data_IF_440274581204
#
_entry.id   IF_440274581204
#
_cell.length_a   1.000
_cell.length_b   1.000
_cell.length_c   1.000
_cell.angle_alpha   90.00
_cell.angle_beta   90.00
_cell.angle_gamma   90.00
#
_symmetry.space_group_name_H-M   'P 1'
#
loop_
_entity.id
_entity.type
_entity.pdbx_description
1 polymer ?
#
# COMPACT_ATOMS: atom_id res chain seq x y z
N UNK A 1 -10.68 -22.04 -11.69
CA UNK A 1 -9.75 -23.16 -11.97
C UNK A 1 -8.48 -22.83 -10.66
N UNK A 2 -8.32 -23.89 -9.81
CA UNK A 2 -8.22 -23.23 -8.49
C UNK A 2 -6.38 -23.30 -8.34
N UNK A 3 -5.53 -22.23 -8.06
CA UNK A 3 -4.76 -22.26 -8.21
C UNK A 3 -3.50 -23.07 -7.42
N UNK A 4 -2.39 -23.04 -8.27
CA UNK A 4 -1.37 -23.70 -7.28
C UNK A 4 -1.26 -23.66 -5.85
N UNK A 5 -1.04 -25.17 -5.07
CA UNK A 5 -0.77 -24.28 -3.49
C UNK A 5 0.82 -23.94 -3.68
N UNK A 6 0.99 -22.87 -2.22
CA UNK A 6 1.89 -22.52 -2.21
C UNK A 6 2.85 -23.19 -0.95
N UNK A 7 4.16 -23.50 -1.95
CA UNK A 7 4.59 -24.70 -0.99
C UNK A 7 5.40 -24.74 0.21
N UNK A 8 5.73 -22.99 0.70
CA UNK A 8 6.47 -22.83 1.40
C UNK A 8 6.02 -22.19 2.41
N UNK A 9 4.70 -21.91 2.45
CA UNK A 9 3.88 -20.74 2.98
C UNK A 9 4.41 -20.30 4.46
N UNK A 10 4.73 -18.94 5.17
CA UNK A 10 4.09 -17.83 3.80
C UNK A 10 4.84 -16.89 2.84
N UNK A 11 6.17 -18.05 2.73
CA UNK A 11 7.16 -17.30 1.90
C UNK A 11 7.07 -18.08 0.35
N UNK A 12 6.78 -17.44 -0.95
CA UNK A 12 7.00 -17.88 -1.98
C UNK A 12 8.47 -18.19 -2.87
N UNK A 13 8.27 -18.83 -3.85
CA UNK A 13 9.13 -18.69 -4.77
C UNK A 13 8.68 -17.56 -5.79
N UNK A 14 9.90 -17.39 -6.87
CA UNK A 14 9.45 -16.48 -7.56
C UNK A 14 8.68 -16.95 -9.07
N UNK A 15 8.32 -18.28 -8.85
CA UNK A 15 7.49 -18.70 -9.86
C UNK A 15 6.11 -18.62 -9.36
N UNK A 16 6.31 -19.00 -7.86
CA UNK A 16 4.77 -18.71 -7.14
C UNK A 16 4.47 -17.35 -6.98
N UNK A 17 5.16 -16.38 -7.00
CA UNK A 17 5.01 -14.66 -6.90
C UNK A 17 4.41 -14.44 -8.56
N UNK A 18 5.13 -14.97 -9.58
CA UNK A 18 4.40 -14.61 -10.39
C UNK A 18 3.73 -15.49 -11.25
N UNK A 19 3.06 -16.29 -10.34
CA UNK A 19 1.98 -17.17 -10.85
C UNK A 19 0.47 -16.07 -10.09
N UNK A 20 1.07 -16.17 -8.81
CA UNK A 20 0.40 -15.12 -7.69
C UNK A 20 -0.15 -13.48 -8.87
N UNK A 21 0.57 -13.10 -9.58
CA UNK A 21 0.47 -12.24 -10.02
C UNK A 21 -0.51 -11.96 -10.92
N UNK A 22 -0.27 -12.85 -11.68
CA UNK A 22 -1.14 -13.14 -12.82
C UNK A 22 -2.59 -13.64 -12.11
N UNK A 23 -2.98 -14.24 -11.44
CA UNK A 23 -3.98 -14.44 -10.53
C UNK A 23 -4.56 -13.13 -9.95
N UNK A 24 -3.87 -12.13 -9.47
CA UNK A 24 -4.16 -10.91 -8.87
C UNK A 24 -4.56 -9.69 -9.79
N UNK A 25 -3.84 -10.21 -11.22
CA UNK A 25 -4.19 -8.84 -12.00
C UNK A 25 -5.95 -9.64 -12.74
N UNK A 26 -6.08 -10.93 -12.91
CA UNK A 26 -7.27 -11.23 -13.74
C UNK A 26 -8.32 -11.02 -12.80
N UNK A 27 -8.04 -11.13 -11.27
CA UNK A 27 -9.31 -10.73 -10.22
C UNK A 27 -9.14 -9.28 -9.96
N UNK A 28 -8.41 -8.39 -10.34
CA UNK A 28 -8.57 -7.03 -10.49
C UNK A 28 -9.22 -6.59 -11.67
N UNK A 29 -8.75 -6.67 -12.70
CA UNK A 29 -9.67 -6.38 -13.76
C UNK A 29 -11.09 -6.87 -14.45
N UNK A 30 -11.10 -8.27 -13.22
CA UNK A 30 -12.87 -8.09 -13.01
C UNK A 30 -13.73 -7.42 -11.70
N UNK A 31 -12.95 -7.43 -10.96
CA UNK A 31 -13.56 -6.41 -10.02
C UNK A 31 -13.86 -4.66 -10.44
N UNK A 32 -13.15 -4.48 -11.62
CA UNK A 32 -12.90 -3.40 -11.82
C UNK A 32 -12.72 -1.76 -10.88
N UNK A 33 -12.46 -0.67 -11.33
CA UNK A 33 -12.13 0.44 -9.89
C UNK A 33 -10.91 0.81 -10.25
N UNK A 34 -10.69 1.49 -9.07
CA UNK A 34 -9.11 1.74 -8.85
C UNK A 34 -8.21 0.13 -9.16
N UNK A 35 -8.50 -0.72 -9.01
CA UNK A 35 -7.87 -2.09 -8.94
C UNK A 35 -7.67 -2.50 -9.93
N UNK A 36 -8.30 -2.25 -11.11
CA UNK A 36 -8.02 -2.53 -12.87
C UNK A 36 -6.81 -1.83 -13.59
N UNK A 37 -6.39 -0.99 -12.43
CA UNK A 37 -5.14 -0.28 -13.25
C UNK A 37 -3.93 -0.50 -12.90
N UNK A 38 -3.94 -1.72 -11.74
CA UNK A 38 -2.83 -2.77 -11.75
C UNK A 38 -2.17 -3.37 -13.06
N UNK A 39 -1.01 -3.38 -13.34
CA UNK A 39 -0.13 -3.64 -14.51
C UNK A 39 1.17 -4.12 -14.62
N UNK A 40 1.52 -5.74 -15.11
CA UNK A 40 2.23 -6.31 -14.94
C UNK A 40 3.83 -5.45 -15.38
N UNK A 41 4.96 -5.60 -15.21
CA UNK A 41 6.00 -4.54 -15.87
C UNK A 41 7.16 -5.80 -15.68
N UNK A 42 7.45 -5.94 -17.78
CA UNK A 42 8.46 -6.84 -17.35
C UNK A 42 9.84 -6.05 -17.24
N UNK A 43 10.83 -6.66 -16.68
CA UNK A 43 12.32 -6.23 -16.46
C UNK A 43 12.61 -6.05 -18.16
N UNK A 44 13.18 -5.48 -18.35
CA UNK A 44 13.65 -5.15 -19.76
C UNK A 44 14.89 -5.91 -20.50
N UNK A 45 15.67 -6.90 -19.50
CA UNK A 45 16.86 -7.57 -19.80
C UNK A 45 16.87 -8.88 -19.43
N UNK A 46 15.72 -8.98 -18.32
CA UNK A 46 16.15 -10.55 -17.81
C UNK A 46 14.37 -10.67 -17.97
N UNK A 47 13.82 -11.51 -18.91
CA UNK A 47 12.62 -12.16 -19.19
C UNK A 47 12.33 -13.36 -18.03
N UNK A 48 10.91 -13.36 -17.19
CA UNK A 48 10.33 -13.54 -16.41
C UNK A 48 10.67 -12.86 -15.20
N UNK A 49 11.62 -11.83 -15.32
CA UNK A 49 11.33 -10.98 -14.35
C UNK A 49 10.63 -9.51 -14.43
N UNK A 50 9.92 -9.31 -13.39
CA UNK A 50 8.52 -8.13 -13.48
C UNK A 50 7.98 -7.79 -12.00
N UNK A 51 7.47 -7.07 -11.87
CA UNK A 51 6.68 -6.54 -11.42
C UNK A 51 5.17 -6.02 -11.34
N UNK A 52 4.49 -5.84 -10.35
CA UNK A 52 2.84 -5.13 -10.20
C UNK A 52 3.33 -4.06 -10.17
N UNK A 53 2.86 -2.80 -10.87
CA UNK A 53 2.70 -1.40 -10.63
C UNK A 53 1.26 -1.05 -11.24
N UNK A 54 0.94 -0.26 -10.59
CA UNK A 54 -0.06 0.96 -10.54
C UNK A 54 -0.22 2.41 -9.75
N UNK A 55 -0.91 3.39 -10.44
CA UNK A 55 -0.87 4.98 -10.07
C UNK A 55 -1.55 5.43 -10.07
N UNK A 56 -1.98 6.22 -9.10
CA UNK A 56 -2.94 6.30 -8.03
C UNK A 56 -3.25 7.66 -7.96
N UNK A 57 -4.79 8.59 -7.65
CA UNK A 57 -4.44 9.65 -7.62
C UNK A 57 -4.89 9.92 -5.78
N UNK A 58 -4.55 10.65 -4.87
CA UNK A 58 -5.18 10.89 -3.99
C UNK A 58 -5.62 12.45 -3.81
N UNK A 59 -6.65 12.92 -3.26
CA UNK A 59 -7.34 13.87 -3.39
C UNK A 59 -7.58 14.59 -2.23
N UNK A 60 -7.13 14.86 -1.67
CA UNK A 60 -6.98 15.75 -0.07
C UNK A 60 -7.60 16.64 0.04
N UNK A 61 -8.66 17.35 0.83
CA UNK A 61 -9.16 19.15 1.42
C UNK A 61 -7.94 19.62 2.04
N UNK A 62 -7.65 20.90 1.30
CA UNK A 62 -6.75 21.66 1.58
C UNK A 62 -6.59 22.47 3.34
N UNK A 63 -7.97 21.93 3.47
CA UNK A 63 -8.06 22.46 5.49
C UNK A 63 -7.54 21.82 6.55
N UNK A 64 -6.63 20.51 5.42
CA UNK A 64 -5.55 19.54 6.59
C UNK A 64 -4.36 20.31 6.89
N UNK A 65 -3.72 21.34 5.70
CA UNK A 65 -2.50 22.26 5.83
C UNK A 65 -2.09 22.98 6.89
N UNK A 66 -3.27 23.62 7.42
CA UNK A 66 -2.91 24.65 8.74
C UNK A 66 -2.94 24.18 10.14
N UNK A 67 -2.70 22.68 10.32
CA UNK A 67 -2.58 22.56 11.35
C UNK A 67 -1.29 21.90 11.55
N UNK A 68 -0.54 22.11 11.13
CA UNK A 68 1.14 21.20 11.10
C UNK A 68 2.10 22.38 11.22
N UNK A 69 1.93 24.04 11.09
CA UNK A 69 2.86 24.90 11.15
C UNK A 69 2.70 25.80 12.23
N UNK A 70 1.45 25.47 12.82
CA UNK A 70 1.40 26.33 14.78
C UNK A 70 1.70 25.58 16.09
N UNK A 71 3.07 24.77 16.11
CA UNK A 71 3.31 24.77 17.75
C UNK A 71 4.83 25.46 17.18
N UNK A 72 5.04 27.14 17.79
CA UNK A 72 5.60 27.98 18.31
C UNK A 72 4.95 29.33 18.50
N UNK A 73 3.90 29.81 18.96
CA UNK A 73 4.28 31.19 20.11
C UNK A 73 2.98 31.16 20.54
N UNK A 74 2.89 31.17 21.60
CA UNK A 74 1.95 31.95 23.37
C UNK A 74 1.60 32.95 22.46
N UNK A 75 0.21 33.17 22.86
CA UNK A 75 -0.55 34.45 22.81
C UNK A 75 -2.00 34.35 23.44
N UNK A 76 -2.26 34.70 24.46
CA UNK A 76 -4.06 34.26 24.93
C UNK A 76 -4.85 35.39 23.90
N UNK A 77 -6.13 34.29 24.31
CA UNK A 77 -7.38 34.92 24.32
C UNK A 77 -7.99 35.40 22.82
N UNK A 78 -8.70 35.11 22.54
CA UNK A 78 -10.40 35.62 22.41
C UNK A 78 -11.16 34.50 21.87
N UNK A 79 -11.97 33.78 22.48
CA UNK A 79 -13.23 33.23 22.20
C UNK A 79 -14.23 33.63 21.46
N UNK A 80 -14.02 33.45 19.85
CA UNK A 80 -15.17 34.02 18.80
C UNK A 80 -16.14 32.64 18.17
N UNK A 81 -17.31 32.33 18.98
CA UNK A 81 -18.08 31.21 18.44
C UNK A 81 -18.65 31.78 17.42
N UNK A 82 -18.63 32.15 15.67
CA UNK A 82 -18.87 32.33 14.56
C UNK A 82 -19.38 30.94 14.46
N UNK A 83 -21.05 30.67 14.13
CA UNK A 83 -21.41 29.63 13.61
C UNK A 83 -21.36 29.97 12.22
N UNK A 84 -20.28 29.04 11.18
CA UNK A 84 -20.08 28.99 10.19
C UNK A 84 -21.52 28.26 9.25
N UNK A 85 -22.38 29.47 8.17
CA UNK A 85 -23.13 28.94 7.49
C UNK A 85 -22.44 27.89 6.71
N UNK A 86 -23.18 26.92 5.95
CA UNK A 86 -22.90 25.48 5.45
C UNK A 86 -23.14 26.18 3.90
N UNK A 87 -22.54 27.50 3.39
CA UNK A 87 -22.43 27.48 2.11
C UNK A 87 -21.51 27.13 1.43
N UNK A 88 -21.24 26.09 0.64
CA UNK A 88 -19.84 25.32 -0.36
C UNK A 88 -18.91 25.99 -0.30
N UNK A 89 -17.82 26.13 0.39
CA UNK A 89 -16.08 26.98 0.41
C UNK A 89 -15.70 25.70 -0.84
N UNK A 90 -15.50 26.01 -2.16
CA UNK A 90 -14.81 24.88 -2.92
C UNK A 90 -13.38 25.18 -2.03
N UNK A 91 -13.24 24.41 -1.50
CA UNK A 91 -11.76 24.13 -0.50
C UNK A 91 -10.63 23.24 -1.43
N UNK A 92 -9.96 24.37 -2.37
CA UNK A 92 -8.88 23.42 -3.29
C UNK A 92 -8.36 22.53 -2.65
N UNK A 93 -8.66 21.23 -3.47
CA UNK A 93 -8.08 19.65 -3.10
C UNK A 93 -6.70 19.30 -3.56
N UNK A 94 -5.61 19.38 -2.72
CA UNK A 94 -4.75 19.24 -3.60
C UNK A 94 -4.67 17.65 -4.15
N UNK A 95 -4.37 17.37 -5.31
CA UNK A 95 -3.71 16.04 -6.12
C UNK A 95 -2.64 15.46 -5.75
N UNK A 96 -2.75 14.39 -5.24
CA UNK A 96 -0.91 13.62 -5.26
C UNK A 96 -1.06 12.81 -6.17
N UNK A 97 0.50 12.45 -6.67
CA UNK A 97 0.02 11.52 -7.77
C UNK A 97 0.91 9.88 -7.01
N UNK A 98 0.65 9.05 -6.46
CA UNK A 98 0.99 7.76 -6.10
C UNK A 98 1.57 6.93 -7.03
N UNK A 99 2.20 6.24 -7.25
CA UNK A 99 3.08 5.18 -7.69
C UNK A 99 3.24 3.93 -6.92
N UNK A 100 2.72 3.09 -7.24
CA UNK A 100 3.20 1.62 -6.97
C UNK A 100 3.58 0.66 -7.04
N UNK A 101 4.53 -0.19 -7.08
CA UNK A 101 5.11 -1.19 -7.27
C UNK A 101 5.39 -2.57 -6.19
N UNK A 102 4.56 -3.67 -6.72
CA UNK A 102 4.61 -4.55 -5.95
C UNK A 102 5.52 -5.55 -6.22
N UNK A 103 6.95 -6.05 -5.87
CA UNK A 103 8.39 -6.75 -6.20
C UNK A 103 8.44 -7.93 -5.47
N UNK A 104 9.12 -9.14 -6.11
CA UNK A 104 9.37 -10.07 -5.66
C UNK A 104 10.49 -9.91 -4.44
N UNK A 105 11.01 -9.87 -3.42
CA UNK A 105 12.37 -10.08 -2.67
C UNK A 105 12.80 -11.28 -2.41
N UNK A 106 14.00 -11.70 -3.47
CA UNK A 106 14.51 -13.15 -3.15
C UNK A 106 14.81 -13.48 -1.84
N UNK A 107 15.70 -12.18 -0.74
CA UNK A 107 15.73 -12.73 0.14
C UNK A 107 15.48 -12.96 1.23
N UNK A 108 13.81 -12.08 1.49
CA UNK A 108 12.86 -12.25 2.44
C UNK A 108 12.03 -13.61 1.91
N UNK A 109 11.92 -13.85 0.19
CA UNK A 109 10.87 -14.52 -0.47
C UNK A 109 9.53 -14.32 -0.15
N UNK A 110 8.99 -13.06 0.14
CA UNK A 110 7.96 -12.11 0.12
C UNK A 110 7.61 -11.00 -0.88
N UNK A 111 6.73 -11.00 -1.28
CA UNK A 111 5.92 -9.35 -2.19
C UNK A 111 6.34 -8.30 -1.08
N UNK A 112 7.09 -7.30 -1.84
CA UNK A 112 7.10 -5.96 -0.65
C UNK A 112 6.33 -4.33 -2.01
N UNK A 113 6.26 -4.11 -0.90
CA UNK A 113 5.82 -2.65 -1.07
C UNK A 113 6.80 -1.34 -1.52
N UNK A 114 6.86 -1.13 -2.95
CA UNK A 114 7.79 0.13 -3.17
C UNK A 114 6.10 1.31 -3.63
N UNK A 115 6.58 2.46 -3.08
CA UNK A 115 5.60 3.12 -3.71
C UNK A 115 6.85 4.97 -3.70
N UNK A 116 6.74 5.70 -4.70
CA UNK A 116 6.70 7.35 -4.47
C UNK A 116 5.52 8.03 -4.62
N UNK A 117 5.11 9.17 -3.87
CA UNK A 117 4.86 10.01 -4.08
C UNK A 117 4.75 11.78 -4.79
N UNK A 118 4.20 12.18 -5.28
CA UNK A 118 4.10 13.17 -6.18
C UNK A 118 3.26 14.72 -5.70
N UNK A 119 3.51 15.63 -5.62
CA UNK A 119 2.64 16.63 -5.82
C UNK A 119 2.21 17.07 -7.32
N UNK A 120 1.06 17.85 -7.71
CA UNK A 120 0.47 18.05 -8.92
C UNK A 120 1.29 18.78 -9.42
N UNK A 121 2.63 19.52 -8.92
CA UNK A 121 3.55 20.09 -9.78
C UNK A 121 4.72 19.29 -10.26
N UNK A 122 4.68 17.79 -9.74
CA UNK A 122 5.38 16.75 -10.01
C UNK A 122 6.82 17.13 -9.30
N UNK A 123 7.12 17.79 -8.31
CA UNK A 123 7.97 17.10 -6.98
C UNK A 123 7.35 16.05 -6.42
N UNK A 124 8.50 15.31 -6.06
CA UNK A 124 8.44 14.37 -5.19
C UNK A 124 7.82 14.53 -3.32
N UNK A 125 7.21 13.97 -2.87
CA UNK A 125 7.10 14.37 -1.41
C UNK A 125 8.11 13.66 -0.54
N UNK A 126 8.66 14.37 0.37
CA UNK A 126 9.59 14.11 1.61
C UNK A 126 8.96 12.87 2.42
N UNK A 127 9.52 12.34 3.03
CA UNK A 127 9.48 11.42 4.09
C UNK A 127 7.94 11.97 5.17
N UNK A 128 8.40 13.17 5.76
CA UNK A 128 7.58 13.57 6.36
C UNK A 128 6.07 13.99 5.49
N UNK A 129 6.04 14.15 4.49
CA UNK A 129 4.87 14.46 3.78
C UNK A 129 4.29 13.22 3.29
N UNK A 130 4.65 12.04 3.41
CA UNK A 130 4.79 10.82 3.19
C UNK A 130 3.86 9.96 4.40
N UNK A 131 4.19 10.53 5.67
CA UNK A 131 3.50 10.44 7.06
C UNK A 131 2.09 11.34 6.95
N UNK A 132 2.81 12.34 6.48
CA UNK A 132 1.49 13.13 6.92
C UNK A 132 0.21 13.10 5.55
N UNK A 133 0.60 12.64 4.31
CA UNK A 133 -0.55 12.42 3.14
C UNK A 133 -0.89 11.35 2.54
N UNK A 134 0.34 10.50 2.58
CA UNK A 134 0.12 8.79 1.83
C UNK A 134 -0.67 7.97 2.34
N UNK A 135 0.52 7.71 4.58
CA UNK A 135 0.65 6.73 5.20
C UNK A 135 -1.27 7.25 6.15
N UNK A 136 -2.38 6.65 6.31
CA UNK A 136 -3.31 6.55 7.01
C UNK A 136 -3.16 6.97 8.27
N UNK A 137 -4.30 7.97 8.98
CA UNK A 137 -3.70 8.40 10.25
C UNK A 137 -4.16 7.77 11.19
N UNK A 138 -4.69 6.74 11.41
CA UNK A 138 -4.91 4.97 12.62
C UNK A 138 -3.56 4.50 12.51
N UNK A 139 -2.96 4.66 11.50
CA UNK A 139 -1.38 3.87 11.67
C UNK A 139 0.03 4.98 11.80
N UNK A 140 -0.40 6.17 11.99
CA UNK A 140 0.82 6.93 11.79
C UNK A 140 1.64 6.87 13.08
N UNK A 141 1.03 6.86 14.55
CA UNK A 141 1.84 6.86 15.79
C UNK A 141 2.86 5.88 15.78
N UNK A 142 2.39 4.48 15.26
CA UNK A 142 2.59 3.11 15.33
C UNK A 142 3.49 3.19 14.42
N UNK A 143 3.64 3.56 13.31
CA UNK A 143 4.34 3.51 12.71
C UNK A 143 6.35 4.26 12.86
N UNK A 144 5.84 5.54 13.10
CA UNK A 144 6.74 6.36 14.27
C UNK A 144 7.05 5.93 15.44
N UNK A 145 6.41 5.04 16.28
CA UNK A 145 6.89 4.64 17.06
C UNK A 145 7.40 3.35 17.13
N UNK A 146 7.77 2.93 15.98
CA UNK A 146 8.33 1.52 16.02
C UNK A 146 9.65 1.59 15.17
N UNK A 147 9.98 3.34 14.41
CA UNK A 147 10.95 4.13 14.76
C UNK A 147 11.65 3.62 13.04
N UNK A 148 12.11 4.77 12.84
CA UNK A 148 12.49 5.43 10.60
C UNK A 148 12.57 4.16 10.29
N UNK A 149 13.25 2.81 10.84
CA UNK A 149 13.64 1.59 10.28
C UNK A 149 12.42 0.63 10.63
N UNK A 150 11.21 0.37 10.89
CA UNK A 150 10.20 -0.43 11.42
C UNK A 150 9.53 -0.75 10.17
N UNK A 151 9.19 0.05 9.73
CA UNK A 151 7.99 0.26 9.06
C UNK A 151 8.20 0.48 7.35
N UNK A 152 8.30 1.94 6.73
CA UNK A 152 8.08 2.80 6.21
C UNK A 152 10.00 3.16 5.80
N UNK A 153 10.74 2.78 4.87
CA UNK A 153 12.42 3.35 4.64
C UNK A 153 12.57 3.14 3.30
N UNK A 154 13.66 4.13 2.85
CA UNK A 154 13.85 4.36 1.57
C UNK A 154 15.33 3.68 1.02
N UNK A 155 15.07 3.15 -0.34
CA UNK A 155 16.26 2.38 -1.33
C UNK A 155 16.03 2.49 -2.23
N UNK A 156 17.19 1.95 -3.57
CA UNK A 156 16.73 1.78 -4.61
C UNK A 156 15.62 0.90 -5.54
N UNK A 157 14.88 0.88 -6.21
CA UNK A 157 14.43 -0.02 -6.76
C UNK A 157 14.79 -0.80 -7.55
N UNK A 158 14.91 -2.37 -7.67
CA UNK A 158 15.47 -3.19 -7.50
C UNK A 158 15.65 -3.18 -9.42
N UNK A 159 14.51 -2.90 -10.11
CA UNK A 159 14.37 -2.53 -11.60
C UNK A 159 15.12 -1.50 -12.12
N UNK A 160 14.38 -0.16 -11.57
CA UNK A 160 14.79 1.41 -12.30
C UNK A 160 15.82 1.68 -11.53
N UNK A 161 16.42 1.12 -10.42
CA UNK A 161 18.43 1.66 -10.19
C UNK A 161 17.22 3.67 -9.50
N UNK A 162 16.35 3.91 -9.20
CA UNK A 162 16.00 5.14 -8.68
C UNK A 162 15.57 4.56 -7.14
N UNK A 163 15.62 6.04 -6.65
CA UNK A 163 15.09 5.80 -4.80
C UNK A 163 13.50 5.65 -5.16
N UNK A 164 12.83 5.03 -4.03
CA UNK A 164 11.37 4.65 -3.76
C UNK A 164 11.34 4.08 -2.21
N UNK A 165 10.15 4.44 -1.55
CA UNK A 165 9.85 4.47 -0.38
C UNK A 165 9.50 3.33 -0.59
N UNK A 166 9.86 2.27 0.59
CA UNK A 166 9.23 0.79 0.76
C UNK A 166 8.77 0.29 2.08
N UNK A 167 7.89 -0.26 1.78
CA UNK A 167 7.38 -1.31 3.67
C UNK A 167 8.64 -2.23 3.64
N UNK A 168 8.84 -2.19 4.85
CA UNK A 168 9.85 -3.46 5.33
C UNK A 168 9.53 -4.67 5.49
N UNK A 169 9.74 -5.85 4.68
CA UNK A 169 9.49 -6.78 4.45
C UNK A 169 9.40 -8.06 5.98
N UNK A 170 10.01 -7.27 6.78
CA UNK A 170 10.68 -8.30 8.05
C UNK A 170 9.62 -9.00 8.52
N UNK A 171 8.55 -8.80 9.12
CA UNK A 171 7.14 -9.06 9.51
C UNK A 171 5.86 -9.63 8.64
N UNK A 172 6.12 -9.12 7.43
CA UNK A 172 5.06 -9.97 6.29
C UNK A 172 5.08 -11.46 6.84
N UNK A 173 6.07 -11.99 7.00
CA UNK A 173 5.52 -13.25 7.07
C UNK A 173 4.95 -13.77 8.27
N UNK A 174 5.67 -13.09 9.85
CA UNK A 174 4.28 -13.38 10.84
C UNK A 174 2.97 -12.70 10.43
N UNK A 175 2.82 -11.67 9.86
CA UNK A 175 1.41 -11.32 9.47
C UNK A 175 0.71 -12.38 8.63
N UNK A 176 1.29 -12.71 7.78
CA UNK A 176 0.22 -13.68 7.14
C UNK A 176 -0.11 -14.61 7.71
N UNK A 177 1.25 -15.61 8.65
CA UNK A 177 0.84 -16.15 9.10
C UNK A 177 -0.21 -16.38 10.10
N UNK A 178 -0.35 -15.07 11.25
CA UNK A 178 -1.23 -15.16 11.93
C UNK A 178 -2.78 -14.91 11.27
N UNK A 179 -2.84 -14.68 10.07
CA UNK A 179 -4.20 -14.92 9.13
C UNK A 179 -5.01 -16.05 8.91
N UNK A 180 -3.79 -17.30 8.51
CA UNK A 180 -4.13 -18.91 8.74
C UNK A 180 -4.31 -19.14 9.79
N UNK A 181 -3.57 -18.52 11.01
CA UNK A 181 -3.78 -19.61 12.13
C UNK A 181 -4.82 -18.57 12.98
N UNK A 182 -5.60 -17.70 13.03
CA UNK A 182 -7.13 -17.30 13.61
C UNK A 182 -7.95 -17.83 12.22
N UNK A 183 -7.51 -18.33 11.32
CA UNK A 183 -9.02 -19.19 10.40
C UNK A 183 -8.65 -20.32 10.52
N UNK A 184 -7.66 -21.16 11.12
CA UNK A 184 -7.76 -22.37 11.32
C UNK A 184 -8.16 -22.94 12.41
N UNK A 185 -8.61 -21.97 13.77
CA UNK A 185 -9.44 -21.93 14.88
C UNK A 185 -11.02 -22.03 14.20
N UNK A 186 -11.48 -22.17 13.35
CA UNK A 186 -12.53 -22.33 12.31
C UNK A 186 -12.97 -23.82 11.53
N UNK A 187 -12.44 -24.80 11.86
CA UNK A 187 -12.06 -26.22 11.82
C UNK A 187 -11.83 -27.21 10.25
N UNK A 188 -11.07 -25.93 9.31
CA UNK A 188 -10.21 -26.51 8.58
C UNK A 188 -9.01 -26.22 8.20
N UNK A 189 -7.60 -26.96 7.95
CA UNK A 189 -6.95 -26.66 7.61
C UNK A 189 -6.40 -26.14 6.22
N UNK A 190 -6.76 -24.55 6.19
CA UNK A 190 -6.77 -23.69 5.21
C UNK A 190 -5.46 -23.84 4.09
N UNK A 191 -5.76 -24.14 3.28
CA UNK A 191 -4.57 -24.80 2.43
C UNK A 191 -4.13 -23.00 1.46
N UNK A 192 -3.26 -22.08 1.44
CA UNK A 192 -3.27 -21.23 0.57
C UNK A 192 -2.90 -21.85 -0.54
N UNK A 193 -3.46 -20.78 -1.31
CA UNK A 193 -3.27 -21.19 -2.64
C UNK A 193 -2.94 -19.68 -3.26
N UNK A 194 -2.30 -20.11 -4.53
CA UNK A 194 -1.27 -18.96 -5.06
C UNK A 194 -2.13 -17.68 -5.46
N UNK A 195 -3.51 -18.07 -6.18
CA UNK A 195 -4.17 -17.10 -6.45
C UNK A 195 -5.03 -16.34 -5.29
N UNK A 196 -5.15 -16.57 -3.76
CA UNK A 196 -5.44 -15.79 -2.97
C UNK A 196 -4.04 -14.69 -1.98
N UNK A 197 -2.80 -15.14 -2.79
CA UNK A 197 -2.11 -14.99 -1.81
C UNK A 197 -2.03 -13.66 -1.45
N UNK A 198 -1.60 -12.62 -3.02
CA UNK A 198 -0.84 -11.34 -3.24
C UNK A 198 -2.76 -10.29 -2.76
N UNK A 199 -3.83 -10.68 -2.73
CA UNK A 199 -4.94 -10.54 -2.09
C UNK A 199 -4.86 -9.91 -1.10
N UNK A 200 -4.49 -11.36 -0.28
CA UNK A 200 -4.30 -11.59 1.34
C UNK A 200 -2.99 -10.19 1.96
N UNK A 201 -1.89 -10.78 1.07
CA UNK A 201 -1.04 -9.85 0.97
C UNK A 201 -1.58 -8.25 1.34
N UNK A 202 -1.49 -7.69 -0.31
CA UNK A 202 -2.04 -6.44 -0.14
C UNK A 202 -2.97 -5.75 1.55
N UNK A 203 -4.14 -6.74 1.53
CA UNK A 203 -4.77 -6.30 2.54
C UNK A 203 -4.22 -6.11 3.90
N UNK A 204 -3.02 -6.43 4.19
CA UNK A 204 -2.08 -6.65 5.28
C UNK A 204 -1.18 -5.06 5.34
N UNK A 205 -0.67 -5.48 3.78
CA UNK A 205 0.60 -3.91 4.18
C UNK A 205 -0.01 -2.40 3.00
N UNK A 206 -0.97 -2.65 2.04
CA UNK A 206 -1.06 -1.88 1.46
C UNK A 206 -2.16 -0.63 2.11
N UNK A 207 -2.71 -0.51 3.13
CA UNK A 207 -3.40 0.22 4.21
C UNK A 207 -2.33 1.10 4.58
N UNK A 208 -0.91 0.54 4.65
CA UNK A 208 0.27 0.82 5.68
C UNK A 208 0.85 2.16 4.77
N UNK A 209 0.45 1.65 3.39
CA UNK A 209 0.90 3.53 2.15
C UNK A 209 -0.16 3.86 1.42
N UNK A 210 -1.88 3.81 1.94
CA UNK A 210 -3.12 4.15 1.66
C UNK A 210 -3.55 3.69 0.64
N UNK A 211 -2.83 2.52 0.26
CA UNK A 211 -3.91 1.39 -0.65
C UNK A 211 -4.94 0.85 0.16
N UNK A 212 -6.39 1.41 -0.27
CA UNK A 212 -7.72 0.93 0.19
C UNK A 212 -7.56 -0.39 -0.70
N UNK A 213 -7.71 -1.64 -0.55
CA UNK A 213 -8.32 -2.62 -0.82
C UNK A 213 -9.61 -2.38 -1.42
N UNK A 214 -9.92 -2.89 -2.53
CA UNK A 214 -11.40 -2.53 -2.92
C UNK A 214 -11.89 -3.98 -2.54
N UNK A 215 -13.27 -3.85 -2.22
CA UNK A 215 -13.94 -4.41 -1.77
C UNK A 215 -14.67 -6.18 -2.41
N UNK A 216 -14.67 -5.51 -4.17
CA UNK A 216 -14.64 -6.33 -5.28
C UNK A 216 -13.32 -7.48 -4.95
N UNK A 217 -12.21 -7.07 -4.40
CA UNK A 217 -11.12 -8.07 -4.59
C UNK A 217 -11.52 -9.40 -3.51
N UNK A 218 -12.04 -8.96 -2.28
CA UNK A 218 -12.81 -10.10 -1.39
C UNK A 218 -14.41 -10.73 -1.02
N UNK A 219 -14.85 -10.34 -2.38
CA UNK A 219 -16.08 -11.29 -2.96
C UNK A 219 -15.54 -11.99 -3.27
N UNK A 220 -16.00 -13.74 -2.51
CA UNK A 220 -16.01 -14.96 -3.00
C UNK A 220 -16.97 -14.87 -4.49
N UNK A 221 -16.67 -15.28 -5.42
CA UNK A 221 -17.85 -15.78 -6.47
C UNK A 221 -18.18 -17.15 -6.06
N UNK A 222 -19.55 -17.00 -5.79
CA UNK A 222 -20.61 -18.22 -5.12
C UNK A 222 -20.81 -19.15 -6.50
#
# INVERSE_FOLDING_TARGET
MNGSRVCHYPHLTRAEFDDAAKHFLGQAHHAGGEDADWRWIEHEKVKGFGYLATKRILYRPAALYHSIDQDDKDTDSITVKEELDQSSIDVPSECLTVDYHIIYSSSYRVPVLYFNAYYSNGSPLSIDDIFSHVIEPSRRDDLRAAGFNGAVSQQDHPTLMIPFYYIHPCETPSLLKAIVDDAQESREKSVVHVDGYLRSWLSLIGPTAGIKAGIGLFSDQS
#
